data_IF_683174569335
#
_entry.id   IF_683174569335
#
_cell.length_a   1.000
_cell.length_b   1.000
_cell.length_c   1.000
_cell.angle_alpha   90.00
_cell.angle_beta   90.00
_cell.angle_gamma   90.00
#
_symmetry.space_group_name_H-M   'P 1'
#
loop_
_entity.id
_entity.type
_entity.pdbx_description
1 polymer ?
#
# COMPACT_ATOMS: atom_id res chain seq x y z
N UNK A 1 -8.52 25.98 13.64
CA UNK A 1 -9.59 25.63 13.05
C UNK A 1 -9.94 25.57 11.64
N UNK A 2 -9.40 27.26 10.72
CA UNK A 2 -9.17 27.21 9.63
C UNK A 2 -8.40 26.65 9.01
N UNK A 3 -6.88 26.94 9.63
CA UNK A 3 -5.48 26.47 9.01
C UNK A 3 -5.99 24.79 8.59
N UNK A 4 -6.52 24.11 9.85
CA UNK A 4 -6.74 22.59 9.37
C UNK A 4 -8.01 22.36 8.30
N UNK A 5 -8.59 23.36 7.89
CA UNK A 5 -9.37 22.87 6.80
C UNK A 5 -8.86 23.24 5.25
N UNK A 6 -7.82 24.86 5.60
CA UNK A 6 -6.62 24.93 3.87
C UNK A 6 -6.00 23.25 4.19
N UNK A 7 -5.17 22.87 4.77
CA UNK A 7 -4.55 21.78 4.95
C UNK A 7 -4.81 20.46 4.07
N UNK A 8 -6.22 20.31 4.27
CA UNK A 8 -7.30 19.40 4.17
C UNK A 8 -7.42 19.68 2.69
N UNK A 9 -7.67 20.92 2.23
CA UNK A 9 -7.94 21.20 0.60
C UNK A 9 -6.80 21.00 0.13
N UNK A 10 -5.60 21.65 0.22
CA UNK A 10 -4.05 21.61 -0.22
C UNK A 10 -4.07 20.13 -0.51
N UNK A 11 -4.34 19.11 0.13
CA UNK A 11 -4.16 17.53 -0.03
C UNK A 11 -4.42 16.85 -1.10
N UNK A 12 -5.84 17.64 -1.34
CA UNK A 12 -6.66 16.91 -2.11
C UNK A 12 -6.39 17.78 -3.72
N UNK A 13 -5.55 19.09 -4.36
CA UNK A 13 -4.94 18.80 -5.32
C UNK A 13 -3.62 17.82 -5.79
N UNK A 14 -3.75 16.58 -5.30
CA UNK A 14 -3.04 15.59 -5.58
C UNK A 14 -1.75 15.88 -5.79
N UNK A 15 -0.94 15.35 -5.03
CA UNK A 15 0.97 14.87 -4.91
C UNK A 15 1.00 13.57 -5.75
N UNK A 16 0.16 13.15 -6.75
CA UNK A 16 0.37 11.58 -7.09
C UNK A 16 0.97 11.96 -8.74
N UNK A 17 1.79 11.00 -8.97
CA UNK A 17 2.37 10.86 -10.12
C UNK A 17 1.92 9.41 -10.81
N UNK A 18 1.37 9.62 -12.20
CA UNK A 18 0.74 8.82 -12.36
C UNK A 18 2.03 7.98 -14.03
N UNK A 19 1.34 6.70 -14.38
CA UNK A 19 2.12 6.03 -15.50
C UNK A 19 3.41 5.73 -14.71
N UNK A 20 4.24 5.20 -13.12
CA UNK A 20 5.01 5.23 -12.74
C UNK A 20 5.52 3.42 -13.11
N UNK A 21 4.32 2.62 -13.11
CA UNK A 21 3.91 1.60 -13.62
C UNK A 21 4.63 1.01 -14.89
N UNK A 22 3.91 1.90 -16.14
CA UNK A 22 4.25 1.21 -17.03
C UNK A 22 5.65 1.91 -17.49
N UNK A 23 5.79 3.52 -16.72
CA UNK A 23 7.37 3.70 -16.97
C UNK A 23 8.71 2.63 -16.23
N UNK A 24 8.19 1.76 -15.04
CA UNK A 24 9.09 0.86 -14.46
C UNK A 24 9.41 -0.13 -15.65
N UNK A 25 8.11 -0.63 -15.98
CA UNK A 25 8.58 -1.87 -17.15
C UNK A 25 8.90 -1.11 -18.57
N UNK A 26 8.55 -0.30 -19.08
CA UNK A 26 9.83 0.01 -19.94
C UNK A 26 10.68 0.46 -19.71
N UNK A 27 11.87 1.04 -18.17
CA UNK A 27 12.45 1.09 -18.05
C UNK A 27 13.40 -0.92 -18.12
N UNK A 28 12.91 -2.02 -17.86
CA UNK A 28 13.24 -2.80 -17.21
C UNK A 28 13.37 -3.70 -18.95
N UNK A 29 12.31 -3.08 -20.05
CA UNK A 29 12.55 -3.81 -21.52
C UNK A 29 13.68 -3.22 -21.40
N UNK A 30 14.29 -1.60 -22.08
CA UNK A 30 15.13 -0.92 -22.17
C UNK A 30 16.43 -1.46 -22.08
N UNK A 31 16.72 -2.46 -20.21
CA UNK A 31 17.49 -2.61 -19.83
C UNK A 31 17.79 -4.83 -20.14
N UNK A 32 17.04 -5.11 -21.25
CA UNK A 32 16.61 -6.26 -21.58
C UNK A 32 16.65 -7.12 -20.27
N UNK A 33 16.22 -6.45 -19.61
CA UNK A 33 15.47 -7.59 -18.96
C UNK A 33 14.43 -9.26 -19.50
N UNK A 34 15.13 -9.97 -19.10
CA UNK A 34 14.66 -11.68 -19.69
C UNK A 34 12.97 -11.54 -18.84
N UNK A 35 12.61 -11.35 -17.57
CA UNK A 35 11.43 -11.35 -17.28
C UNK A 35 11.20 -9.77 -16.81
N UNK A 36 9.91 -9.66 -17.12
CA UNK A 36 9.33 -8.28 -16.02
C UNK A 36 8.01 -8.79 -15.97
N UNK A 37 7.76 -8.67 -14.53
CA UNK A 37 6.46 -8.85 -14.06
C UNK A 37 5.88 -7.41 -13.03
N UNK A 38 5.27 -6.60 -13.28
CA UNK A 38 4.58 -5.69 -12.29
C UNK A 38 3.36 -5.52 -11.98
N UNK A 39 2.63 -4.83 -11.09
CA UNK A 39 1.32 -4.77 -10.93
C UNK A 39 0.39 -4.42 -11.87
N UNK A 40 -0.94 -3.94 -11.52
CA UNK A 40 -1.89 -3.12 -12.18
C UNK A 40 -1.78 -1.74 -12.32
N UNK A 41 -1.91 -1.03 -12.95
CA UNK A 41 -1.93 0.84 -12.83
C UNK A 41 -2.25 1.25 -11.39
N UNK A 42 -1.35 2.25 -11.15
CA UNK A 42 -1.72 2.94 -9.89
C UNK A 42 -1.17 4.09 -9.92
N UNK A 43 -1.31 5.39 -9.17
CA UNK A 43 -0.93 6.13 -9.02
C UNK A 43 0.22 6.39 -7.96
N UNK A 44 1.77 6.68 -8.26
CA UNK A 44 2.79 7.02 -7.13
C UNK A 44 2.29 8.11 -6.15
N UNK A 45 2.29 7.69 -4.95
CA UNK A 45 2.00 9.07 -3.56
C UNK A 45 3.25 9.22 -2.78
N UNK A 46 3.99 10.55 -3.07
CA UNK A 46 4.99 10.94 -1.90
C UNK A 46 4.58 10.92 -0.45
N UNK A 47 5.26 10.69 0.53
CA UNK A 47 5.26 11.61 1.75
C UNK A 47 5.30 13.42 1.74
N UNK A 48 4.72 13.69 1.68
CA UNK A 48 4.55 15.63 1.65
C UNK A 48 5.73 15.99 3.37
N UNK A 49 5.60 17.22 3.25
CA UNK A 49 6.47 17.51 4.26
C UNK A 49 5.57 17.49 5.74
N UNK A 50 4.49 17.50 5.93
CA UNK A 50 3.93 17.17 7.20
C UNK A 50 3.86 15.98 7.78
N UNK A 51 3.56 14.64 6.73
CA UNK A 51 3.85 13.53 7.04
C UNK A 51 4.86 12.93 6.72
N UNK A 52 6.54 13.70 6.33
CA UNK A 52 7.87 12.87 6.11
C UNK A 52 8.27 11.47 6.85
N UNK A 53 7.40 12.03 8.13
CA UNK A 53 8.37 11.00 9.19
C UNK A 53 7.13 9.50 9.62
N UNK A 54 6.07 9.89 9.09
CA UNK A 54 5.03 8.71 9.50
C UNK A 54 4.21 8.73 8.68
N UNK A 55 4.54 8.62 7.32
CA UNK A 55 3.45 8.90 6.40
C UNK A 55 3.35 7.46 5.28
N UNK A 56 4.04 7.00 5.67
CA UNK A 56 4.76 5.96 4.69
C UNK A 56 3.57 5.04 4.53
N UNK A 57 2.99 4.18 5.53
CA UNK A 57 1.98 3.44 5.84
C UNK A 57 0.59 3.98 5.19
N UNK A 58 0.42 5.39 5.38
CA UNK A 58 -0.73 5.91 5.01
C UNK A 58 -0.50 6.63 3.12
N UNK A 59 0.46 6.91 2.80
CA UNK A 59 0.76 6.97 1.51
C UNK A 59 0.70 5.22 0.45
N UNK A 60 1.01 4.42 1.20
CA UNK A 60 1.25 3.27 0.90
C UNK A 60 -0.51 2.53 0.52
N UNK A 61 -1.07 3.25 1.61
CA UNK A 61 -2.70 3.00 1.35
C UNK A 61 -3.51 3.40 -0.02
N UNK A 62 -2.79 4.80 -0.44
CA UNK A 62 -3.32 5.69 -1.10
C UNK A 62 -3.39 4.94 -2.21
N UNK A 63 -1.53 4.63 -2.69
CA UNK A 63 -0.98 3.55 -4.01
C UNK A 63 -2.13 2.91 -4.16
N UNK A 64 -2.37 1.44 -2.98
CA UNK A 64 -3.12 0.34 -3.24
C UNK A 64 -4.30 0.85 -3.37
N UNK A 65 -4.79 1.93 -3.15
CA UNK A 65 -6.67 2.37 -2.93
C UNK A 65 -6.81 2.91 -4.71
N UNK A 66 -5.88 3.56 -5.37
CA UNK A 66 -5.70 3.92 -6.46
C UNK A 66 -5.52 2.63 -7.57
N UNK A 67 -4.83 1.88 -7.25
CA UNK A 67 -4.59 0.55 -7.99
C UNK A 67 -5.86 -0.11 -7.89
N UNK A 68 -6.57 -0.37 -7.14
CA UNK A 68 -7.55 -0.94 -6.65
C UNK A 68 -9.08 -0.30 -7.45
N UNK A 69 -8.86 0.43 -7.38
CA UNK A 69 -9.72 2.16 -7.89
C UNK A 69 -9.74 1.88 -9.85
N UNK A 70 -8.97 1.49 -10.24
CA UNK A 70 -8.75 1.23 -11.61
C UNK A 70 -9.93 -0.40 -12.05
N UNK A 71 -10.08 -1.26 -11.00
CA UNK A 71 -11.40 -1.91 -11.54
C UNK A 71 -12.72 -1.77 -10.77
N UNK A 72 -14.17 -1.69 -11.77
CA UNK A 72 -15.60 -1.46 -11.39
C UNK A 72 -15.76 -1.58 -10.07
N UNK A 73 -15.56 -2.97 -9.74
CA UNK A 73 -15.74 -4.25 -8.62
C UNK A 73 -15.27 -3.68 -7.32
N UNK A 74 -13.85 -3.32 -7.23
CA UNK A 74 -13.13 -2.33 -5.91
C UNK A 74 -13.87 -1.24 -6.20
N UNK A 75 -13.57 -0.41 -7.05
CA UNK A 75 -14.31 1.43 -7.09
C UNK A 75 -15.27 1.52 -6.19
N UNK A 76 -16.57 0.57 -6.96
CA UNK A 76 -18.00 0.91 -6.07
C UNK A 76 -17.61 0.68 -4.81
N UNK A 77 -16.87 -0.34 -4.17
CA UNK A 77 -16.61 -1.08 -2.70
C UNK A 77 -15.92 0.76 -2.07
N UNK A 78 -15.25 1.14 -2.49
CA UNK A 78 -13.79 2.21 -2.13
C UNK A 78 -14.25 3.51 -2.00
N UNK A 79 -15.16 3.62 -3.02
CA UNK A 79 -15.80 5.29 -3.27
C UNK A 79 -17.43 5.00 -3.02
N UNK A 80 -17.49 4.69 -1.82
CA UNK A 80 -19.28 4.63 -1.32
C UNK A 80 -19.05 5.45 -0.27
N UNK A 81 -19.43 6.79 -0.76
CA UNK A 81 -19.29 7.61 0.38
C UNK A 81 -17.96 8.36 -0.32
N UNK A 82 -17.13 8.48 -0.78
CA UNK A 82 -16.34 9.46 -1.28
C UNK A 82 -16.11 9.75 -2.92
N UNK A 83 -15.52 11.15 -2.86
CA UNK A 83 -15.34 11.44 -4.58
C UNK A 83 -13.93 11.10 -4.71
N UNK A 84 -13.22 10.79 -3.97
CA UNK A 84 -11.63 11.14 -4.53
C UNK A 84 -11.27 10.24 -3.21
N UNK A 85 -9.47 9.48 -3.78
CA UNK A 85 -8.27 9.03 -2.77
C UNK A 85 -8.78 9.86 -1.48
N UNK A 86 -8.68 9.17 -0.27
CA UNK A 86 -8.96 9.83 1.25
C UNK A 86 -7.27 10.67 1.55
N UNK A 87 -7.24 12.11 1.75
CA UNK A 87 -6.04 12.19 2.43
C UNK A 87 -5.64 11.79 3.89
N UNK A 88 -4.40 11.80 4.33
CA UNK A 88 -3.79 10.93 5.51
C UNK A 88 -4.78 11.70 6.51
N UNK A 89 -5.33 12.77 6.56
CA UNK A 89 -5.90 12.36 7.96
C UNK A 89 -7.46 11.83 7.77
N UNK A 90 -7.79 11.99 6.66
CA UNK A 90 -9.18 11.43 6.04
C UNK A 90 -9.36 9.81 6.64
N UNK A 91 -7.41 9.02 6.39
CA UNK A 91 -7.13 7.59 6.44
C UNK A 91 -7.42 7.28 7.65
N UNK A 92 -6.58 8.36 8.51
CA UNK A 92 -6.76 8.44 9.96
C UNK A 92 -8.09 8.07 10.75
N UNK A 93 -9.13 8.90 10.34
CA UNK A 93 -10.39 8.86 10.43
C UNK A 93 -10.71 7.96 10.15
N UNK A 94 -11.08 6.92 9.20
CA UNK A 94 -11.28 5.67 8.31
C UNK A 94 -10.74 4.84 8.99
N UNK A 95 -9.78 4.62 9.67
CA UNK A 95 -9.30 3.82 10.39
C UNK A 95 -9.74 3.74 11.67
N UNK A 96 -9.71 5.13 12.50
CA UNK A 96 -10.84 4.49 13.86
C UNK A 96 -11.83 4.63 13.97
N UNK A 97 -12.67 4.84 12.42
CA UNK A 97 -13.92 4.24 12.14
C UNK A 97 -14.16 2.74 12.33
N UNK A 98 -12.97 1.77 11.50
CA UNK A 98 -12.94 0.25 11.55
C UNK A 98 -12.77 0.27 12.95
N UNK A 99 -11.98 0.83 13.66
CA UNK A 99 -11.80 -0.05 15.49
C UNK A 99 -13.14 0.02 15.68
N UNK A 100 -14.00 1.68 15.80
CA UNK A 100 -14.97 1.78 16.48
C UNK A 100 -15.94 0.55 15.98
N UNK A 101 -15.64 -0.35 14.75
CA UNK A 101 -16.75 -1.71 14.16
C UNK A 101 -15.85 -2.90 14.29
N UNK A 102 -15.17 -2.64 15.77
CA UNK A 102 -14.33 -3.90 16.07
C UNK A 102 -13.35 -4.68 15.19
N UNK A 103 -13.01 -4.11 13.97
CA UNK A 103 -11.79 -4.81 13.49
C UNK A 103 -10.58 -4.10 14.31
N UNK A 104 -9.39 -5.05 14.63
CA UNK A 104 -8.04 -4.52 14.64
C UNK A 104 -8.07 -4.24 15.74
N UNK A 105 -8.71 -4.76 17.22
CA UNK A 105 -8.75 -4.32 18.70
C UNK A 105 -7.28 -3.99 19.03
N UNK A 106 -6.55 -4.83 18.37
CA UNK A 106 -5.02 -4.80 19.08
C UNK A 106 -4.29 -3.29 18.48
N UNK A 107 -4.17 -3.48 17.40
CA UNK A 107 -3.57 -1.97 16.58
C UNK A 107 -4.49 -0.83 17.10
N UNK A 108 -5.78 -0.69 17.26
CA UNK A 108 -6.49 0.28 18.48
C UNK A 108 -6.17 0.36 19.95
N UNK A 109 -5.49 -0.54 20.35
CA UNK A 109 -4.82 -0.90 21.63
C UNK A 109 -3.65 -0.31 21.87
N UNK A 110 -2.83 -0.44 20.81
CA UNK A 110 -1.16 -0.15 20.82
C UNK A 110 -1.18 1.47 20.12
N UNK A 111 -2.18 1.89 19.62
CA UNK A 111 -2.40 3.24 19.41
C UNK A 111 -2.88 4.10 19.65
N UNK A 112 -3.17 3.67 21.67
CA UNK A 112 -3.84 4.44 22.40
C UNK A 112 -5.28 4.60 21.99
N UNK A 113 -5.91 4.61 20.79
CA UNK A 113 -7.30 4.49 20.39
C UNK A 113 -7.70 5.57 19.30
N UNK A 114 -6.24 6.53 19.10
CA UNK A 114 -6.70 7.49 18.25
C UNK A 114 -4.94 7.35 17.26
N UNK A 115 -5.56 7.87 16.42
CA UNK A 115 -4.64 8.32 15.29
C UNK A 115 -4.72 10.04 14.85
N UNK A 116 -6.31 10.52 14.62
CA UNK A 116 -6.24 11.65 14.58
C UNK A 116 -5.44 12.96 14.55
N UNK A 117 -5.17 13.50 14.01
CA UNK A 117 -3.93 14.81 14.49
C UNK A 117 -2.98 14.40 15.32
N UNK A 118 -2.92 13.16 15.11
CA UNK A 118 -1.30 12.47 15.26
C UNK A 118 -0.35 12.21 14.67
N UNK A 119 0.75 11.92 14.36
CA UNK A 119 2.05 11.28 13.62
C UNK A 119 1.83 10.30 14.14
N UNK A 120 1.45 9.16 14.54
CA UNK A 120 1.74 7.91 14.68
C UNK A 120 2.03 7.10 13.53
N UNK A 121 3.03 6.07 13.33
CA UNK A 121 3.45 5.19 12.74
C UNK A 121 1.83 4.26 12.56
N UNK A 122 1.65 3.35 11.74
CA UNK A 122 1.00 2.64 11.10
C UNK A 122 1.66 1.28 10.53
N UNK A 123 1.09 0.53 10.84
CA UNK A 123 1.97 -0.87 10.40
C UNK A 123 0.62 -2.01 9.42
N UNK A 124 1.14 -2.93 9.52
CA UNK A 124 -0.20 -3.87 8.71
C UNK A 124 -1.14 -4.09 9.11
N UNK A 125 -1.45 -3.84 10.56
CA UNK A 125 -3.13 -4.48 10.95
C UNK A 125 -4.07 -3.07 10.70
N UNK A 126 -2.97 -1.78 11.00
CA UNK A 126 -4.15 -0.87 10.62
C UNK A 126 -4.74 -0.81 8.80
N UNK A 127 -3.76 -1.22 8.41
CA UNK A 127 -4.06 -0.86 6.75
C UNK A 127 -4.81 -2.29 6.37
N UNK A 128 -5.15 -3.31 7.29
CA UNK A 128 -5.69 -3.89 6.63
C UNK A 128 -7.00 -3.36 7.42
N UNK A 129 -7.43 -3.00 8.27
CA UNK A 129 -8.54 -2.33 9.50
C UNK A 129 -9.06 -1.76 8.46
N UNK A 130 -8.45 -0.96 7.62
CA UNK A 130 -8.71 0.02 6.74
C UNK A 130 -9.55 -0.63 5.21
N UNK A 131 -8.75 -1.59 4.70
CA UNK A 131 -9.44 -1.97 3.36
C UNK A 131 -10.79 -2.66 3.80
N UNK A 132 -10.43 -3.80 5.32
CA UNK A 132 -11.79 -4.26 5.22
C UNK A 132 -13.15 -3.73 5.56
N UNK A 133 -12.83 -2.33 6.28
CA UNK A 133 -13.80 -1.45 6.04
C UNK A 133 -14.53 -1.14 4.93
N UNK A 134 -13.57 -1.40 3.78
CA UNK A 134 -14.55 -1.09 2.41
C UNK A 134 -14.51 -2.97 1.53
N UNK A 135 -14.95 -3.88 2.70
CA UNK A 135 -15.35 -4.95 2.51
C UNK A 135 -13.79 -5.75 1.45
N UNK A 136 -13.24 -4.92 1.46
CA UNK A 136 -11.66 -5.68 0.45
C UNK A 136 -11.28 -7.05 1.25
N UNK A 137 -11.19 -7.90 0.76
CA UNK A 137 -10.56 -9.06 1.11
C UNK A 137 -9.04 -9.43 0.79
N UNK A 138 -8.46 -10.06 1.94
CA UNK A 138 -6.89 -10.02 1.88
C UNK A 138 -6.66 -11.53 2.13
N UNK A 139 -5.78 -12.18 1.65
CA UNK A 139 -5.52 -13.55 1.35
C UNK A 139 -6.59 -14.40 0.66
N UNK A 140 -5.88 -15.36 -0.58
CA UNK A 140 -6.12 -16.13 -0.97
C UNK A 140 -5.66 -16.26 -2.72
N UNK A 141 -5.25 -16.87 -3.26
CA UNK A 141 -4.57 -17.28 -4.66
C UNK A 141 -5.08 -17.95 -5.72
N UNK A 142 -5.02 -16.44 -6.52
CA UNK A 142 -5.62 -16.91 -8.12
C UNK A 142 -6.45 -15.97 -9.27
N UNK A 143 -5.98 -14.17 -8.58
CA UNK A 143 -6.38 -13.45 -9.47
C UNK A 143 -5.89 -13.07 -10.85
N UNK A 144 -6.36 -12.80 -11.92
CA UNK A 144 -5.64 -11.93 -13.32
C UNK A 144 -5.60 -10.45 -12.97
N UNK A 145 -6.12 -9.74 -12.00
CA UNK A 145 -5.46 -8.58 -11.35
C UNK A 145 -4.51 -8.71 -10.32
N UNK A 146 -3.19 -8.17 -10.71
CA UNK A 146 -2.39 -8.22 -9.77
C UNK A 146 -2.24 -6.64 -9.26
N UNK A 147 -2.42 -6.57 -7.54
CA UNK A 147 -2.01 -5.03 -6.91
C UNK A 147 -1.10 -5.43 -6.67
N UNK A 148 -0.31 -4.44 -6.40
CA UNK A 148 1.27 -4.00 -5.38
C UNK A 148 0.81 -5.02 -4.14
N UNK A 149 1.94 -5.35 -3.83
CA UNK A 149 2.01 -6.30 -2.07
C UNK A 149 2.63 -4.84 -0.79
N UNK A 150 2.05 -4.83 -0.32
CA UNK A 150 2.17 -4.22 0.93
C UNK A 150 3.33 -5.07 1.89
N UNK A 151 5.06 -4.01 2.24
CA UNK A 151 6.22 -4.57 2.77
C UNK A 151 6.17 -3.86 4.04
N UNK A 152 5.57 -4.02 5.06
CA UNK A 152 6.05 -3.74 6.28
C UNK A 152 7.41 -4.54 6.79
N UNK A 153 8.53 -3.17 7.63
CA UNK A 153 9.64 -3.44 8.30
C UNK A 153 9.26 -2.84 9.24
N UNK A 154 10.35 -3.00 10.68
CA UNK A 154 10.18 -2.23 11.27
C UNK A 154 10.82 -0.83 11.26
N UNK A 155 10.39 -0.02 10.93
CA UNK A 155 10.82 1.85 10.50
C UNK A 155 10.09 2.15 9.70
N UNK A 156 9.44 1.31 8.92
CA UNK A 156 8.51 1.82 7.50
C UNK A 156 8.69 1.09 6.73
N UNK A 157 7.50 1.39 5.53
CA UNK A 157 6.88 0.41 4.91
C UNK A 157 6.87 0.84 3.62
N UNK A 158 6.75 0.19 2.23
CA UNK A 158 6.81 0.16 0.86
C UNK A 158 6.02 -0.62 0.19
N UNK A 159 5.52 -0.48 -1.63
CA UNK A 159 4.99 -1.56 -2.20
C UNK A 159 5.95 -2.20 -3.23
N UNK A 160 6.09 -3.31 -2.76
CA UNK A 160 6.42 -4.11 -4.02
C UNK A 160 5.25 -4.13 -5.14
N UNK A 161 5.54 -3.60 -6.16
CA UNK A 161 5.06 -3.65 -7.46
C UNK A 161 5.53 -4.50 -8.32
N UNK A 162 6.43 -5.57 -7.95
CA UNK A 162 6.71 -6.40 -9.30
C UNK A 162 7.81 -7.36 -8.93
N UNK A 163 8.42 -7.94 -10.25
CA UNK A 163 9.52 -8.77 -10.24
C UNK A 163 10.40 -8.71 -11.58
N UNK A 164 11.24 -8.38 -11.67
CA UNK A 164 12.46 -8.59 -13.10
C UNK A 164 13.01 -9.47 -12.91
N UNK A 165 13.86 -10.01 -13.80
CA UNK A 165 14.91 -10.72 -13.94
C UNK A 165 16.08 -9.92 -15.05
N UNK A 166 17.40 -9.93 -14.77
CA UNK A 166 18.05 -8.96 -15.73
C UNK A 166 18.87 -9.93 -16.52
N UNK A 167 19.18 -9.68 -17.74
CA UNK A 167 20.06 -10.50 -18.79
C UNK A 167 20.90 -11.38 -18.11
N UNK A 168 21.76 -11.25 -17.11
CA UNK A 168 22.37 -11.96 -16.37
C UNK A 168 21.84 -13.19 -15.64
N UNK A 169 20.19 -13.01 -15.34
CA UNK A 169 19.70 -14.04 -14.56
C UNK A 169 19.84 -13.80 -13.08
N UNK A 170 19.81 -12.65 -12.83
CA UNK A 170 19.78 -12.03 -11.47
C UNK A 170 18.43 -11.83 -11.15
N UNK A 171 17.55 -11.67 -9.94
CA UNK A 171 16.13 -11.38 -9.67
C UNK A 171 15.91 -10.58 -8.77
N UNK A 172 15.03 -9.47 -9.28
CA UNK A 172 15.01 -8.28 -8.30
C UNK A 172 13.87 -7.99 -8.49
N UNK A 173 13.30 -7.50 -7.22
CA UNK A 173 12.13 -6.99 -6.82
C UNK A 173 11.77 -5.85 -6.82
N UNK A 174 11.01 -5.21 -7.78
CA UNK A 174 10.85 -3.72 -7.97
C UNK A 174 9.52 -2.82 -7.00
N UNK A 175 10.38 -1.77 -6.09
CA UNK A 175 9.78 -1.49 -4.99
C UNK A 175 9.77 0.25 -5.13
N UNK A 176 8.54 0.62 -5.10
CA UNK A 176 8.05 1.93 -4.79
C UNK A 176 8.07 2.27 -3.13
N UNK A 177 8.62 2.95 -2.79
CA UNK A 177 9.24 3.72 -2.03
C UNK A 177 8.38 5.25 -1.61
N UNK A 178 7.63 5.81 -0.70
CA UNK A 178 6.60 6.98 -0.51
C UNK A 178 7.50 7.98 -0.11
N UNK A 179 8.72 7.99 0.18
CA UNK A 179 9.44 8.62 0.75
C UNK A 179 10.77 9.24 -0.51
N UNK A 180 10.78 8.33 -2.12
CA UNK A 180 11.05 9.04 -3.15
C UNK A 180 9.96 10.54 -3.09
N UNK A 181 10.66 11.62 -2.85
CA UNK A 181 10.01 13.00 -3.67
C UNK A 181 9.26 12.45 -4.57
N UNK A 182 8.19 13.50 -5.13
CA UNK A 182 7.43 13.85 -5.65
C UNK A 182 7.66 14.79 -7.31
N UNK A 183 8.52 15.77 -6.90
CA UNK A 183 9.23 16.70 -7.83
C UNK A 183 10.49 16.09 -8.77
N UNK A 184 11.03 15.16 -7.89
CA UNK A 184 11.93 14.26 -8.15
C UNK A 184 11.31 12.82 -9.00
N UNK A 185 9.99 12.10 -8.76
CA UNK A 185 9.66 11.06 -9.14
C UNK A 185 8.74 11.46 -10.56
N UNK A 186 8.24 13.11 -10.87
CA UNK A 186 8.11 13.45 -12.02
C UNK A 186 8.98 13.95 -13.27
N UNK A 187 9.88 14.25 -12.65
CA UNK A 187 11.60 14.20 -13.89
C UNK A 187 12.04 13.01 -14.32
N UNK A 188 11.97 12.13 -12.98
CA UNK A 188 12.35 10.61 -13.58
C UNK A 188 11.31 10.14 -14.19
N UNK A 189 10.22 10.45 -14.50
CA UNK A 189 9.11 9.81 -15.74
C UNK A 189 9.26 9.87 -16.41
N UNK A 190 9.37 11.50 -16.93
CA UNK A 190 10.27 12.22 -18.12
C UNK A 190 10.95 11.63 -19.07
N UNK A 191 11.89 10.72 -18.75
CA UNK A 191 12.99 9.90 -19.39
C UNK A 191 13.02 8.64 -18.90
N UNK A 192 13.36 8.22 -20.11
CA UNK A 192 13.18 6.10 -19.51
C UNK A 192 14.69 5.82 -20.09
N UNK A 193 15.99 6.12 -18.93
CA UNK A 193 17.16 5.64 -18.98
C UNK A 193 17.36 4.43 -18.03
N UNK A 194 18.07 3.33 -18.15
CA UNK A 194 17.60 2.10 -17.65
C UNK A 194 18.44 2.23 -16.49
N UNK A 195 19.47 3.38 -16.44
CA UNK A 195 20.08 3.08 -15.02
C UNK A 195 19.68 3.07 -14.05
N UNK A 196 18.23 4.07 -13.86
CA UNK A 196 16.96 4.61 -12.89
C UNK A 196 16.60 2.87 -12.16
N UNK A 197 16.93 2.19 -12.91
CA UNK A 197 15.99 0.86 -11.99
C UNK A 197 17.19 0.87 -10.67
N UNK A 198 18.13 1.03 -10.70
CA UNK A 198 18.81 0.94 -9.49
C UNK A 198 18.07 1.91 -8.60
N UNK A 199 17.07 2.22 -8.13
CA UNK A 199 16.53 2.97 -7.66
C UNK A 199 15.32 2.25 -7.48
N UNK A 200 15.00 1.46 -7.73
CA UNK A 200 13.87 0.54 -7.43
C UNK A 200 13.91 -0.73 -7.42
N UNK A 201 15.38 -1.53 -7.49
CA UNK A 201 15.53 -2.88 -7.60
C UNK A 201 15.91 -3.41 -5.79
N UNK A 202 15.45 -4.04 -5.57
CA UNK A 202 15.62 -4.54 -4.06
C UNK A 202 16.53 -5.97 -4.80
N UNK A 203 17.08 -6.77 -4.59
CA UNK A 203 17.88 -8.08 -4.38
C UNK A 203 17.58 -8.71 -3.67
N UNK A 204 17.56 -9.99 -3.01
CA UNK A 204 16.58 -10.53 -1.65
C UNK A 204 17.84 -10.22 -0.40
N UNK A 205 19.27 -10.12 -0.70
CA UNK A 205 20.31 -9.77 0.31
C UNK A 205 20.16 -8.31 0.75
N UNK A 206 18.98 -7.31 0.21
CA UNK A 206 19.30 -6.08 0.64
C UNK A 206 18.02 -6.56 1.75
N UNK A 207 17.11 -7.33 1.94
CA UNK A 207 16.08 -7.86 3.09
C UNK A 207 16.63 -8.42 4.23
N UNK A 208 17.74 -7.63 5.01
CA UNK A 208 18.03 -8.19 6.12
C UNK A 208 17.94 -7.42 7.47
N UNK A 209 16.44 -7.29 7.57
CA UNK A 209 15.87 -6.72 8.65
C UNK A 209 15.40 -8.33 9.65
N UNK A 210 15.39 -8.56 10.65
CA UNK A 210 14.95 -9.21 11.68
C UNK A 210 13.70 -9.89 11.37
N UNK A 211 12.48 -9.23 10.42
CA UNK A 211 11.18 -9.52 10.08
C UNK A 211 10.99 -8.34 9.48
N UNK A 212 9.81 -9.13 8.75
CA UNK A 212 9.01 -8.68 7.28
C UNK A 212 7.39 -9.00 7.34
N UNK A 213 6.66 -8.32 6.93
CA UNK A 213 5.31 -8.48 6.72
C UNK A 213 4.64 -8.22 5.78
N UNK A 214 4.15 -9.70 5.08
CA UNK A 214 3.71 -8.75 3.49
C UNK A 214 2.04 -8.78 4.02
N UNK A 215 1.29 -8.03 3.24
CA UNK A 215 -0.03 -7.99 3.11
C UNK A 215 -0.62 -7.78 1.38
N UNK A 216 -1.03 -8.57 1.39
CA UNK A 216 -1.31 -8.51 -0.23
C UNK A 216 -3.51 -8.50 -0.84
N UNK A 217 -3.47 -7.96 -1.42
CA UNK A 217 -5.36 -8.25 -1.56
C UNK A 217 -5.24 -9.01 -2.86
N UNK A 218 -6.68 -9.43 -2.20
CA UNK A 218 -7.32 -10.28 -3.54
C UNK A 218 -9.09 -10.65 -3.63
N UNK A 219 -9.37 -9.68 -3.50
CA UNK A 219 -10.81 -9.73 -3.70
C UNK A 219 -11.70 -8.61 -2.97
N UNK A 220 -12.58 -9.14 -2.70
CA UNK A 220 -14.18 -8.64 -1.78
C UNK A 220 -14.88 -9.64 -1.16
N UNK A 221 -14.66 -9.13 0.09
CA UNK A 221 -15.78 -10.57 1.04
C UNK A 221 -16.85 -10.34 0.27
N UNK A 222 -17.63 -11.07 0.83
CA UNK A 222 -18.59 -12.00 -0.23
C UNK A 222 -20.39 -11.61 0.70
N UNK A 223 -19.52 -11.40 1.92
CA UNK A 223 -20.73 -11.83 3.15
C UNK A 223 -20.52 -10.93 4.43
N UNK A 224 -21.90 -10.94 5.58
CA UNK A 224 -20.96 -10.34 6.50
C UNK A 224 -19.85 -11.67 7.47
N UNK A 225 -20.59 -12.76 6.86
CA UNK A 225 -19.69 -13.66 7.69
C UNK A 225 -17.84 -13.23 7.93
N UNK A 226 -17.42 -13.22 6.46
CA UNK A 226 -16.42 -12.89 6.32
C UNK A 226 -15.57 -11.43 6.76
N UNK A 227 -16.51 -10.67 7.16
CA UNK A 227 -16.55 -9.19 7.86
C UNK A 227 -16.25 -9.51 9.54
N UNK A 228 -17.38 -10.13 9.57
CA UNK A 228 -17.47 -10.74 11.33
C UNK A 228 -15.84 -11.38 11.88
N UNK A 229 -15.13 -12.15 10.39
CA UNK A 229 -13.88 -12.54 10.46
C UNK A 229 -12.81 -11.92 10.62
N UNK A 230 -13.11 -10.78 9.78
CA UNK A 230 -11.75 -9.77 9.72
C UNK A 230 -11.91 -9.14 11.47
N UNK A 231 -13.43 -9.10 12.03
CA UNK A 231 -13.34 -7.86 13.36
C UNK A 231 -12.32 -9.24 14.84
N UNK A 232 -12.39 -10.51 13.98
CA UNK A 232 -11.82 -11.56 15.11
C UNK A 232 -10.86 -11.78 14.61
N UNK A 233 -9.61 -11.52 13.44
CA UNK A 233 -8.54 -11.48 13.57
C UNK A 233 -7.40 -11.55 14.70
N UNK A 234 -7.50 -10.97 15.36
CA UNK A 234 -6.83 -10.61 16.59
C UNK A 234 -6.79 -11.59 17.57
N UNK A 235 -7.87 -12.41 16.90
CA UNK A 235 -7.80 -13.97 18.35
C UNK A 235 -7.48 -14.97 17.65
N UNK A 236 -7.19 -15.25 16.30
CA UNK A 236 -6.61 -16.37 15.69
C UNK A 236 -5.39 -16.49 14.97
N UNK A 237 -4.48 -15.27 15.14
CA UNK A 237 -3.00 -15.36 15.08
C UNK A 237 -2.35 -16.39 15.85
N UNK A 238 -3.42 -16.06 17.54
CA UNK A 238 -2.55 -17.01 18.55
C UNK A 238 -3.08 -18.21 18.92
N UNK A 239 -3.38 -18.68 17.43
CA UNK A 239 -4.08 -20.45 17.90
C UNK A 239 -3.55 -20.56 16.16
N UNK A 240 -2.90 -19.95 15.63
CA UNK A 240 -2.08 -20.70 14.42
C UNK A 240 -0.74 -21.59 14.91
N UNK A 241 -0.49 -22.54 15.93
CA UNK A 241 0.06 -23.73 16.37
C UNK A 241 -0.02 -24.89 15.16
N UNK A 242 -0.62 -24.97 13.79
CA UNK A 242 -0.79 -25.82 13.19
C UNK A 242 -0.29 -26.05 11.31
N UNK A 243 1.34 -26.62 11.22
CA UNK A 243 1.25 -25.97 10.02
C UNK A 243 0.86 -26.44 8.83
N UNK A 244 0.17 -25.83 8.42
CA UNK A 244 -0.89 -26.60 7.24
C UNK A 244 0.72 -26.19 5.70
N UNK A 245 1.71 -27.30 6.11
CA UNK A 245 2.21 -27.82 4.78
C UNK A 245 2.20 -29.06 4.75
N UNK A 246 0.79 -29.50 3.41
CA UNK A 246 0.64 -30.77 2.87
C UNK A 246 0.78 -30.48 1.29
#
# INVERSE_FOLDING_TARGET
>A
MLVLHESLVAENEQHFVEGVISWLRQLCVLANSQEVNVCAPMLFSSVASFDFTFGCGYRNIQMIFSCLATRSEFRESLFKGFTRIPAVPQIQEIIERAWDLGLDSIGRRDLEGTLKHTQKWIGTEEVLAFFALFRIKYFERGAEFMPPLYLQEKGHSRLIVGMEKDCDGNRYLLICDPALDRSHMELLTEYADPSLLTLFRAQMNAFAKDEYQIMYINGLMKNDSEFERAQQRAYFETDMDEPCFQ
#
